data_IF_217476734118
#
_entry.id   IF_217476734118
#
_cell.length_a   1.000
_cell.length_b   1.000
_cell.length_c   1.000
_cell.angle_alpha   90.00
_cell.angle_beta   90.00
_cell.angle_gamma   90.00
#
_symmetry.space_group_name_H-M   'P 1'
#
loop_
_entity.id
_entity.type
_entity.pdbx_description
1 polymer ?
#
# COMPACT_ATOMS: atom_id res chain seq x y z
N UNK A 1 -6.54 2.70 -32.16
CA UNK A 1 -6.57 1.62 -31.51
C UNK A 1 -6.97 2.83 -30.27
N UNK A 2 -8.04 1.92 -29.15
CA UNK A 2 -8.16 2.44 -28.08
C UNK A 2 -7.31 2.09 -27.36
N UNK A 3 -7.15 3.16 -26.30
CA UNK A 3 -6.17 3.45 -24.89
C UNK A 3 -6.45 2.05 -24.28
N UNK A 4 -5.85 1.85 -23.18
CA UNK A 4 -5.38 1.79 -21.85
C UNK A 4 -5.93 2.90 -20.36
N UNK A 5 -6.23 2.49 -19.46
CA UNK A 5 -5.90 3.75 -18.69
C UNK A 5 -4.79 4.58 -18.34
N UNK A 6 -3.82 3.81 -18.49
CA UNK A 6 -2.46 4.26 -17.83
C UNK A 6 -2.30 5.54 -19.00
N UNK A 7 -2.51 4.19 -20.90
CA UNK A 7 -2.05 5.50 -21.52
C UNK A 7 -2.60 6.47 -21.95
N UNK A 8 -4.56 6.47 -21.68
CA UNK A 8 -5.22 7.45 -21.49
C UNK A 8 -4.35 9.12 -20.77
N UNK A 9 -3.90 8.79 -19.40
CA UNK A 9 -3.48 8.99 -18.14
C UNK A 9 -2.01 10.05 -19.04
N UNK A 10 -1.53 9.00 -19.76
CA UNK A 10 0.09 9.68 -19.73
C UNK A 10 -0.15 10.30 -21.50
N UNK A 11 -1.02 10.31 -21.95
CA UNK A 11 -1.13 10.97 -23.55
C UNK A 11 -1.64 12.29 -23.12
N UNK A 12 -3.04 12.38 -22.05
CA UNK A 12 -3.06 14.19 -21.85
C UNK A 12 -2.39 14.50 -21.42
N UNK A 13 -1.61 13.42 -20.02
CA UNK A 13 -0.63 14.95 -19.01
C UNK A 13 0.87 15.02 -20.14
N UNK A 14 1.09 14.07 -21.18
CA UNK A 14 1.85 14.74 -22.29
C UNK A 14 1.18 15.44 -23.31
N UNK A 15 0.18 16.62 -22.87
CA UNK A 15 -0.47 17.15 -24.23
C UNK A 15 -0.38 16.47 -25.46
N UNK A 16 -0.58 15.03 -25.87
CA UNK A 16 -1.03 14.43 -27.21
C UNK A 16 -2.51 13.54 -27.32
N UNK A 17 -2.61 13.76 -28.20
CA UNK A 17 -3.97 12.91 -28.55
C UNK A 17 -3.91 11.38 -28.00
N UNK A 18 -2.78 10.39 -28.30
CA UNK A 18 -2.71 9.02 -27.71
C UNK A 18 -1.35 8.76 -27.65
N UNK A 19 -1.07 7.94 -27.17
CA UNK A 19 0.54 7.04 -27.41
C UNK A 19 0.35 5.49 -27.28
N UNK A 20 1.11 4.95 -27.20
CA UNK A 20 1.31 3.15 -27.82
C UNK A 20 2.59 3.03 -26.86
N UNK A 21 2.21 2.06 -26.51
CA UNK A 21 3.66 0.69 -25.42
C UNK A 21 4.85 1.15 -26.83
N UNK A 22 6.15 1.49 -26.10
CA UNK A 22 7.89 2.14 -26.49
C UNK A 22 7.58 3.52 -26.60
N UNK A 23 6.33 4.53 -26.49
CA UNK A 23 6.81 5.64 -26.48
C UNK A 23 7.21 6.06 -25.30
N UNK A 24 8.27 7.37 -25.55
CA UNK A 24 8.86 8.44 -24.02
C UNK A 24 8.17 9.74 -24.54
N UNK A 25 7.38 9.64 -22.94
CA UNK A 25 6.33 11.08 -22.73
C UNK A 25 7.11 11.33 -21.54
N UNK A 26 7.09 13.04 -21.83
CA UNK A 26 7.72 13.83 -20.73
C UNK A 26 6.42 14.16 -20.37
N UNK A 27 5.49 14.53 -18.78
CA UNK A 27 4.22 14.61 -18.38
C UNK A 27 4.34 15.36 -17.07
N UNK A 28 3.66 16.50 -17.28
CA UNK A 28 2.93 17.35 -16.15
C UNK A 28 2.93 16.31 -14.81
N UNK A 29 3.52 16.08 -13.89
CA UNK A 29 3.45 15.61 -12.02
C UNK A 29 2.10 16.41 -11.69
N UNK A 30 1.13 15.96 -10.88
CA UNK A 30 0.28 16.65 -10.19
C UNK A 30 -0.07 16.84 -8.78
N UNK A 31 0.82 15.70 -8.22
CA UNK A 31 1.30 15.69 -6.81
C UNK A 31 2.60 15.08 -6.78
N UNK A 32 3.58 15.42 -6.08
CA UNK A 32 5.09 15.26 -5.85
C UNK A 32 4.96 15.27 -3.45
N UNK A 33 5.27 13.92 -3.23
CA UNK A 33 5.37 13.53 -1.93
C UNK A 33 6.95 12.97 -2.05
N UNK A 34 7.67 13.62 -0.39
CA UNK A 34 8.85 13.11 0.00
C UNK A 34 8.50 13.06 1.14
N UNK A 35 9.29 11.94 1.60
CA UNK A 35 9.32 11.19 3.23
C UNK A 35 10.41 11.83 3.89
N UNK A 36 9.85 11.60 5.15
CA UNK A 36 10.97 11.63 6.39
C UNK A 36 12.73 11.10 6.30
N UNK A 37 12.49 9.81 5.27
CA UNK A 37 13.64 9.05 5.12
C UNK A 37 14.73 10.04 4.48
N UNK A 38 14.38 10.70 3.14
CA UNK A 38 14.74 11.63 2.04
C UNK A 38 15.86 12.82 2.85
N UNK A 39 15.11 13.55 4.24
CA UNK A 39 14.92 14.47 4.95
C UNK A 39 16.35 13.73 5.28
N UNK A 40 17.05 12.69 5.88
CA UNK A 40 17.61 12.16 6.69
C UNK A 40 18.82 11.34 6.29
N UNK A 41 19.02 11.01 4.83
CA UNK A 41 19.50 10.68 4.17
C UNK A 41 20.71 11.08 2.88
N UNK A 42 19.45 11.81 2.07
CA UNK A 42 19.89 12.24 1.09
C UNK A 42 19.48 13.56 0.57
N UNK A 43 19.54 14.33 2.00
CA UNK A 43 18.84 15.76 1.76
C UNK A 43 20.40 17.50 1.11
N UNK A 44 19.59 16.96 0.26
CA UNK A 44 20.02 18.38 -0.46
C UNK A 44 19.07 19.83 -0.44
N UNK A 45 19.62 21.05 0.12
CA UNK A 45 18.62 22.03 -0.14
C UNK A 45 18.31 22.73 -1.51
N UNK A 46 17.04 22.47 -2.20
CA UNK A 46 17.17 22.98 -3.39
C UNK A 46 17.25 24.58 -3.32
N UNK A 47 17.18 25.46 -4.29
CA UNK A 47 17.13 26.81 -4.42
C UNK A 47 16.13 27.13 -5.05
N UNK A 48 15.48 26.41 -5.55
CA UNK A 48 13.81 26.52 -5.95
C UNK A 48 12.77 25.74 -6.12
N UNK A 49 11.79 25.32 -6.11
CA UNK A 49 10.62 24.85 -6.56
C UNK A 49 9.56 25.01 -7.06
N UNK A 50 9.18 24.64 -8.01
CA UNK A 50 8.31 24.19 -9.23
C UNK A 50 7.23 25.47 -8.52
N UNK A 51 6.36 24.37 -7.84
CA UNK A 51 4.87 24.37 -7.61
C UNK A 51 4.78 23.81 -5.94
N UNK A 52 4.55 24.81 -4.81
CA UNK A 52 4.70 24.25 -3.59
C UNK A 52 3.04 23.53 -3.10
N UNK A 53 2.25 23.75 -4.18
CA UNK A 53 0.89 23.53 -3.97
C UNK A 53 0.48 22.24 -4.65
N UNK A 54 1.77 22.01 -5.18
CA UNK A 54 2.02 19.96 -5.87
C UNK A 54 2.89 19.44 -5.04
N UNK A 55 3.36 20.07 -3.89
CA UNK A 55 4.33 19.36 -3.19
C UNK A 55 3.75 18.72 -2.04
N UNK A 56 3.60 17.83 -1.43
CA UNK A 56 3.37 17.11 0.11
C UNK A 56 4.38 16.60 0.73
N UNK A 57 5.15 16.58 1.95
CA UNK A 57 6.04 16.25 2.66
C UNK A 57 5.61 15.52 4.05
N UNK A 58 5.41 14.00 4.33
CA UNK A 58 4.59 13.40 5.18
C UNK A 58 6.03 12.66 6.14
N UNK A 59 5.74 12.83 7.59
CA UNK A 59 6.60 11.77 8.49
C UNK A 59 6.15 10.40 8.63
N UNK A 60 6.68 9.46 8.22
CA UNK A 60 5.91 8.14 8.40
C UNK A 60 6.95 7.45 8.38
N UNK A 61 8.15 7.04 8.47
CA UNK A 61 9.64 5.59 8.30
C UNK A 61 10.07 5.66 9.70
N UNK A 62 10.20 6.81 10.17
CA UNK A 62 11.23 7.05 10.99
C UNK A 62 10.45 7.62 12.36
N UNK A 63 8.90 7.58 12.67
CA UNK A 63 8.55 8.15 14.12
C UNK A 63 7.72 7.35 14.61
N UNK A 64 8.09 7.46 16.06
CA UNK A 64 9.30 8.68 16.30
C UNK A 64 10.83 8.31 15.72
N UNK A 65 11.31 9.21 16.13
CA UNK A 65 13.26 9.19 15.29
C UNK A 65 13.83 8.23 16.24
N UNK A 66 14.46 6.92 15.62
CA UNK A 66 14.64 5.83 16.62
C UNK A 66 16.27 6.36 16.53
N UNK A 67 16.95 7.50 16.13
CA UNK A 67 18.25 7.58 15.94
C UNK A 67 17.99 9.01 15.63
N UNK A 68 19.69 9.87 16.27
CA UNK A 68 19.60 10.96 16.27
C UNK A 68 19.90 11.62 14.46
N UNK A 69 20.09 11.15 13.84
CA UNK A 69 20.34 11.08 12.29
C UNK A 69 18.90 11.13 11.83
N UNK A 70 18.06 10.77 12.37
CA UNK A 70 16.21 10.56 11.96
C UNK A 70 15.49 12.00 12.55
N UNK A 71 16.04 12.17 14.16
CA UNK A 71 15.47 13.38 14.71
C UNK A 71 15.89 14.42 13.70
N UNK A 72 17.49 14.70 13.22
CA UNK A 72 18.00 15.80 12.32
C UNK A 72 17.27 15.81 11.50
N UNK A 73 16.72 14.75 10.61
CA UNK A 73 16.36 14.80 9.51
C UNK A 73 14.77 15.41 9.39
N UNK A 74 14.00 14.96 10.27
CA UNK A 74 12.55 15.67 10.57
C UNK A 74 12.95 17.17 11.32
N UNK A 75 14.01 17.84 11.27
CA UNK A 75 14.21 19.18 11.92
C UNK A 75 14.57 19.48 10.32
N UNK A 76 15.43 19.30 9.29
CA UNK A 76 15.26 19.50 8.22
C UNK A 76 14.24 19.64 6.99
N UNK A 77 13.05 18.48 6.98
CA UNK A 77 11.81 18.65 6.91
C UNK A 77 11.21 19.68 6.93
N UNK A 78 11.03 20.09 8.59
CA UNK A 78 9.79 21.20 9.13
C UNK A 78 10.74 22.39 8.68
N UNK A 79 12.09 23.02 8.17
CA UNK A 79 12.88 23.91 7.44
C UNK A 79 12.73 23.54 6.24
N UNK A 80 12.44 23.02 5.45
CA UNK A 80 12.12 22.81 3.74
C UNK A 80 10.59 23.70 3.46
N UNK A 81 9.76 22.80 4.55
CA UNK A 81 8.11 23.31 4.73
C UNK A 81 8.06 24.82 4.79
N UNK A 82 8.77 25.56 5.87
CA UNK A 82 8.83 26.49 6.46
C UNK A 82 9.34 27.33 4.92
N UNK A 83 10.44 27.47 4.75
CA UNK A 83 11.49 28.11 3.78
C UNK A 83 10.65 28.49 2.07
N UNK A 84 9.92 27.64 1.98
CA UNK A 84 9.27 27.32 0.86
C UNK A 84 7.72 27.10 0.86
N UNK A 85 6.96 27.46 1.83
CA UNK A 85 5.56 27.71 2.33
C UNK A 85 4.59 26.15 2.33
N UNK A 86 5.56 25.16 1.51
CA UNK A 86 4.72 24.02 1.56
C UNK A 86 3.34 23.89 2.97
N UNK A 87 2.22 23.75 2.35
CA UNK A 87 1.35 23.97 3.13
C UNK A 87 0.95 22.38 3.70
N UNK A 88 0.88 21.00 2.57
CA UNK A 88 1.13 20.12 2.78
C UNK A 88 1.71 19.42 3.73
N UNK A 89 2.50 19.61 4.42
CA UNK A 89 3.11 19.22 5.54
C UNK A 89 2.22 18.38 6.72
N UNK A 90 3.05 17.27 6.77
CA UNK A 90 2.04 16.16 7.42
C UNK A 90 3.17 15.53 9.41
N UNK A 91 2.92 16.51 9.63
CA UNK A 91 4.58 16.39 10.82
C UNK A 91 4.10 15.50 11.89
N UNK A 92 4.63 15.11 12.55
CA UNK A 92 4.49 14.17 13.49
C UNK A 92 3.02 15.16 14.80
N UNK A 93 2.59 14.26 15.00
CA UNK A 93 1.26 14.27 15.39
C UNK A 93 -0.38 14.71 14.44
N UNK A 94 0.70 14.62 13.31
CA UNK A 94 -0.22 14.45 11.70
C UNK A 94 0.28 13.32 10.76
N UNK A 95 1.12 13.00 11.13
CA UNK A 95 1.79 12.19 10.31
C UNK A 95 0.91 10.78 10.31
N UNK A 96 1.51 10.15 9.44
CA UNK A 96 0.86 8.47 8.93
C UNK A 96 1.91 7.76 8.09
N UNK A 97 1.69 6.41 7.39
CA UNK A 97 1.96 6.00 6.44
C UNK A 97 1.51 6.74 5.52
N UNK A 98 2.63 6.73 4.52
CA UNK A 98 2.55 7.85 3.70
C UNK A 98 1.11 7.76 2.45
N UNK A 99 1.24 6.68 2.07
CA UNK A 99 -0.03 5.97 1.15
C UNK A 99 -0.99 6.17 1.99
N UNK A 100 -1.43 5.85 3.27
CA UNK A 100 -2.76 6.57 3.57
C UNK A 100 -2.82 7.97 4.31
N UNK A 101 -1.81 8.86 4.12
CA UNK A 101 -2.41 10.19 3.83
C UNK A 101 -2.20 11.06 3.30
N UNK A 102 -1.36 10.15 1.75
CA UNK A 102 -2.11 10.40 0.62
C UNK A 102 -3.41 10.79 0.27
N UNK A 103 -4.23 9.27 0.75
CA UNK A 103 -5.64 8.67 0.64
C UNK A 103 -6.81 9.53 1.36
N UNK A 104 -6.28 9.43 2.48
CA UNK A 104 -7.61 10.06 3.52
C UNK A 104 -7.52 11.85 3.43
N UNK A 105 -6.42 12.70 2.89
CA UNK A 105 -6.09 13.85 2.34
C UNK A 105 -6.54 14.42 1.14
N UNK A 106 -7.07 13.55 -0.04
CA UNK A 106 -7.10 13.28 -1.16
C UNK A 106 -6.74 14.06 -1.81
N UNK A 107 -5.04 13.65 -1.99
CA UNK A 107 -4.04 14.36 -2.80
C UNK A 107 -3.41 13.29 -3.64
N UNK A 108 -4.54 11.80 -3.73
CA UNK A 108 -4.68 11.01 -4.77
C UNK A 108 -5.55 11.33 -5.57
N UNK A 109 -5.84 11.47 -6.89
CA UNK A 109 -6.79 11.93 -7.81
C UNK A 109 -7.29 11.46 -8.73
N UNK A 110 -8.21 10.65 -9.36
CA UNK A 110 -8.27 9.80 -10.44
C UNK A 110 -7.68 11.07 -12.01
N UNK A 111 -7.56 9.98 -13.11
CA UNK A 111 -6.56 10.56 -13.98
C UNK A 111 -5.35 11.51 -13.42
N UNK A 112 -4.65 11.53 -12.28
CA UNK A 112 -3.58 12.64 -12.19
C UNK A 112 -2.32 11.62 -12.41
N UNK A 113 -1.32 12.44 -12.41
CA UNK A 113 0.01 11.54 -12.03
C UNK A 113 0.91 12.20 -10.60
N UNK A 114 1.06 11.06 -9.57
CA UNK A 114 1.10 11.37 -8.70
C UNK A 114 2.47 10.64 -8.39
N UNK A 115 3.85 11.31 -7.89
CA UNK A 115 4.99 10.86 -7.46
C UNK A 115 5.90 10.94 -5.83
N UNK A 116 6.19 9.93 -5.72
CA UNK A 116 6.88 9.74 -4.40
C UNK A 116 8.16 8.86 -4.31
N UNK A 117 8.64 9.61 -3.39
CA UNK A 117 10.06 8.69 -3.09
C UNK A 117 10.08 7.29 -2.36
N UNK A 118 8.91 6.35 -2.28
CA UNK A 118 8.76 5.14 -1.67
C UNK A 118 8.16 4.80 -3.16
N UNK A 119 9.22 3.02 -2.73
CA UNK A 119 7.81 1.92 -3.79
C UNK A 119 6.77 1.81 -3.73
N UNK A 120 6.11 2.28 -2.90
CA UNK A 120 4.73 1.79 -3.04
C UNK A 120 3.79 2.70 -3.36
N UNK A 121 3.97 3.40 -4.02
CA UNK A 121 3.07 4.56 -4.65
C UNK A 121 2.49 4.41 -5.46
N UNK A 122 2.55 3.24 -5.96
CA UNK A 122 1.62 2.53 -7.31
C UNK A 122 0.23 2.34 -6.11
N UNK A 123 0.25 2.06 -4.95
CA UNK A 123 -1.11 2.31 -3.81
C UNK A 123 -2.38 2.84 -4.36
N UNK A 124 -1.45 4.24 -5.13
CA UNK A 124 -2.87 5.46 -5.62
C UNK A 124 -3.62 5.22 -6.20
N UNK A 125 -3.38 4.00 -7.44
CA UNK A 125 -3.86 3.30 -8.86
C UNK A 125 -4.64 2.70 -7.99
N UNK A 126 -5.06 2.20 -6.89
CA UNK A 126 -6.72 2.32 -6.30
C UNK A 126 -7.63 3.12 -6.65
N UNK A 127 -7.16 4.78 -6.71
CA UNK A 127 -7.89 6.00 -6.92
C UNK A 127 -8.31 6.03 -8.37
N UNK A 128 -7.41 5.46 -9.27
CA UNK A 128 -7.36 5.59 -10.61
C UNK A 128 -6.33 6.66 -11.05
N UNK A 129 -4.94 6.58 -10.28
CA UNK A 129 -4.28 7.77 -10.35
C UNK A 129 -2.76 6.80 -11.03
N UNK A 130 -2.37 7.35 -12.07
CA UNK A 130 -0.83 7.31 -12.55
C UNK A 130 -0.11 7.25 -11.65
N UNK A 131 0.40 6.55 -10.77
CA UNK A 131 0.97 6.66 -9.45
C UNK A 131 1.92 5.64 -9.01
N UNK A 132 3.92 6.28 -9.01
CA UNK A 132 4.71 5.38 -8.90
C UNK A 132 6.11 5.95 -8.40
N UNK A 133 6.61 4.93 -7.52
CA UNK A 133 7.74 5.41 -6.92
C UNK A 133 9.39 5.44 -7.47
N UNK A 134 9.57 6.86 -7.44
CA UNK A 134 10.60 7.39 -7.95
C UNK A 134 11.64 7.66 -7.72
N UNK A 135 13.00 7.29 -7.80
CA UNK A 135 14.77 7.47 -7.16
C UNK A 135 15.07 9.22 -6.28
N UNK A 136 15.62 9.64 -5.44
CA UNK A 136 15.44 10.54 -4.58
C UNK A 136 16.14 11.53 -5.82
N UNK A 137 16.47 11.14 -6.71
CA UNK A 137 17.05 12.21 -7.46
C UNK A 137 15.93 12.65 -8.71
N UNK A 138 15.68 11.68 -9.49
CA UNK A 138 14.09 12.11 -9.64
C UNK A 138 12.92 13.13 -9.25
N UNK A 139 12.89 13.00 -7.58
CA UNK A 139 11.69 13.72 -6.97
C UNK A 139 12.34 14.94 -6.96
N UNK A 140 13.76 14.83 -6.69
CA UNK A 140 14.30 16.44 -6.93
C UNK A 140 14.08 17.29 -7.73
N UNK A 141 14.82 16.38 -9.01
CA UNK A 141 14.13 16.85 -10.29
C UNK A 141 12.27 17.38 -10.49
N UNK A 142 11.54 16.52 -10.18
CA UNK A 142 10.16 16.95 -10.47
C UNK A 142 9.97 18.05 -9.35
N UNK A 143 10.28 18.23 -7.73
CA UNK A 143 9.93 19.20 -7.28
C UNK A 143 10.67 21.23 -7.58
N UNK A 144 11.61 20.67 -8.67
CA UNK A 144 12.13 21.64 -9.50
C UNK A 144 11.20 22.24 -10.94
N UNK A 145 11.20 21.66 -11.28
CA UNK A 145 10.61 21.39 -12.05
C UNK A 145 9.18 21.19 -13.42
N UNK A 146 8.14 20.58 -12.06
CA UNK A 146 7.22 20.28 -12.32
C UNK A 146 6.70 19.03 -13.19
N UNK A 147 7.70 18.25 -14.08
CA UNK A 147 8.00 17.12 -15.23
C UNK A 147 8.99 15.97 -14.79
N UNK A 148 8.15 14.83 -15.33
CA UNK A 148 9.08 13.81 -15.29
C UNK A 148 8.49 13.23 -16.82
N UNK A 149 9.63 11.73 -17.20
CA UNK A 149 9.14 11.26 -18.43
C UNK A 149 9.37 9.64 -17.78
N UNK A 150 8.28 9.09 -18.69
CA UNK A 150 7.72 7.98 -18.29
C UNK A 150 8.38 7.37 -19.85
N UNK A 151 8.79 5.54 -19.99
CA UNK A 151 8.19 5.01 -20.96
C UNK A 151 6.86 4.41 -21.23
N UNK A 152 5.71 4.08 -21.76
CA UNK A 152 5.33 3.85 -21.99
C UNK A 152 5.16 2.36 -21.93
N UNK A 153 4.48 1.40 -21.00
CA UNK A 153 4.54 0.27 -20.83
C UNK A 153 2.94 -0.97 -21.47
N UNK A 154 3.27 -2.00 -22.27
CA UNK A 154 2.29 -2.80 -22.35
C UNK A 154 1.52 -3.02 -21.01
N UNK A 155 -0.20 -3.27 -20.96
CA UNK A 155 -1.02 -3.73 -20.14
C UNK A 155 -1.35 -4.73 -19.93
N UNK A 156 -1.12 -5.60 -19.13
CA UNK A 156 -1.97 -7.01 -17.97
C UNK A 156 -3.31 -6.61 -17.75
N UNK A 157 -4.50 -6.61 -18.18
CA UNK A 157 -6.10 -6.74 -17.99
C UNK A 157 -5.75 -8.26 -17.11
N UNK A 158 -6.72 -7.36 -15.53
CA UNK A 158 -6.70 -8.92 -14.59
C UNK A 158 -8.91 -8.06 -14.63
N UNK A 159 -8.98 -9.12 -15.22
CA UNK A 159 -10.70 -9.18 -15.34
C UNK A 159 -11.23 -9.86 -13.80
N UNK A 160 -11.98 -9.19 -13.06
CA UNK A 160 -12.64 -9.79 -11.94
C UNK A 160 -13.84 -10.41 -11.98
N UNK A 161 -13.81 -11.42 -11.46
CA UNK A 161 -15.39 -12.22 -11.95
C UNK A 161 -16.01 -12.51 -10.66
N UNK A 162 -17.26 -12.82 -10.87
CA UNK A 162 -18.26 -13.46 -9.23
C UNK A 162 -17.92 -12.23 -8.27
N UNK A 163 -18.44 -12.76 -7.10
CA UNK A 163 -17.83 -12.42 -5.69
C UNK A 163 -17.17 -12.90 -4.45
N UNK A 164 -15.90 -12.60 -3.94
CA UNK A 164 -15.51 -12.58 -3.03
C UNK A 164 -15.99 -13.43 -2.14
N UNK A 165 -15.40 -14.63 -0.98
CA UNK A 165 -15.75 -14.88 0.12
C UNK A 165 -15.66 -13.89 0.75
N UNK A 166 -16.49 -13.38 2.55
CA UNK A 166 -16.14 -12.54 3.38
C UNK A 166 -15.09 -12.38 4.15
N UNK A 167 -14.24 -14.20 4.25
CA UNK A 167 -12.83 -14.23 4.75
C UNK A 167 -11.64 -13.70 3.87
N UNK A 168 -12.31 -13.24 2.05
CA UNK A 168 -11.20 -13.31 1.45
C UNK A 168 -11.41 -11.45 1.67
N UNK A 169 -10.15 -11.43 1.48
CA UNK A 169 -9.29 -9.79 1.73
C UNK A 169 -8.63 -9.26 0.13
N UNK A 170 -8.13 -8.33 -0.10
CA UNK A 170 -7.39 -7.86 -0.95
C UNK A 170 -6.14 -8.40 -1.45
N UNK A 171 -5.65 -8.58 0.21
CA UNK A 171 -4.59 -9.27 0.13
C UNK A 171 -4.43 -10.91 -0.64
N UNK A 172 -5.53 -11.78 -0.20
CA UNK A 172 -5.92 -13.07 -0.49
C UNK A 172 -5.81 -12.98 -1.98
N UNK A 173 -6.37 -12.26 -2.72
CA UNK A 173 -6.71 -12.26 -3.77
C UNK A 173 -5.26 -11.53 -4.82
N UNK A 174 -4.35 -10.58 -4.35
CA UNK A 174 -3.09 -10.29 -4.55
C UNK A 174 -2.24 -11.32 -4.76
N UNK A 175 -1.96 -12.04 -3.51
CA UNK A 175 -1.35 -13.42 -3.20
C UNK A 175 -1.48 -14.48 -4.46
N UNK A 176 -2.85 -14.85 -4.24
CA UNK A 176 -3.62 -15.85 -5.59
C UNK A 176 -2.82 -14.96 -6.74
N UNK A 177 -2.56 -14.10 -7.26
CA UNK A 177 -2.65 -13.48 -8.81
C UNK A 177 -1.13 -13.55 -8.65
N UNK A 178 -0.07 -13.06 -7.23
CA UNK A 178 0.97 -13.18 -7.58
C UNK A 178 1.78 -14.22 -7.85
N UNK A 179 1.06 -15.74 -7.36
CA UNK A 179 1.46 -17.01 -7.08
C UNK A 179 1.18 -17.37 -8.91
N UNK A 180 0.10 -16.91 -9.13
CA UNK A 180 -0.50 -17.82 -10.77
C UNK A 180 0.57 -17.19 -11.61
N UNK A 181 1.12 -15.74 -11.82
CA UNK A 181 1.10 -14.74 -12.74
C UNK A 181 2.71 -14.54 -12.96
N UNK A 182 3.07 -14.49 -11.43
CA UNK A 182 4.37 -14.15 -11.07
C UNK A 182 5.09 -12.81 -11.23
N UNK A 183 5.65 -12.36 -11.76
CA UNK A 183 6.43 -10.62 -11.75
C UNK A 183 6.20 -10.00 -13.37
N UNK A 184 5.58 -8.80 -13.09
CA UNK A 184 5.46 -7.92 -14.48
C UNK A 184 6.14 -7.23 -14.36
N UNK A 185 7.69 -6.93 -14.47
CA UNK A 185 8.77 -6.16 -14.53
C UNK A 185 8.43 -5.32 -16.36
N UNK A 186 8.23 -3.61 -16.18
CA UNK A 186 8.09 -3.22 -17.74
C UNK A 186 6.52 -3.82 -17.76
N UNK A 187 5.64 -3.05 -17.48
CA UNK A 187 4.53 -3.71 -17.10
C UNK A 187 3.63 -3.05 -16.41
N UNK A 188 2.43 -3.00 -17.30
CA UNK A 188 1.30 -1.82 -16.21
C UNK A 188 0.19 -3.01 -15.73
N UNK A 189 -0.36 -2.87 -14.95
CA UNK A 189 -1.57 -4.15 -14.15
C UNK A 189 -2.99 -3.24 -14.20
N UNK A 190 -3.84 -3.69 -14.81
CA UNK A 190 -5.50 -2.77 -15.18
C UNK A 190 -6.24 -4.13 -14.23
N UNK A 191 -6.78 -3.07 -13.31
CA UNK A 191 -7.95 -4.21 -12.92
C UNK A 191 -9.38 -3.36 -13.27
N UNK A 192 -10.70 -4.47 -13.51
CA UNK A 192 -11.92 -4.64 -13.60
C UNK A 192 -12.26 -5.46 -13.82
N UNK A 193 -13.64 -4.73 -14.70
CA UNK A 193 -14.81 -6.38 -14.71
C UNK A 193 -15.94 -6.40 -13.65
N UNK A 194 -16.56 -6.93 -14.22
CA UNK A 194 -17.77 -7.48 -13.46
C UNK A 194 -18.12 -7.47 -11.83
N UNK A 195 -16.90 -8.01 -11.31
CA UNK A 195 -16.40 -8.50 -9.84
C UNK A 195 -16.05 -6.90 -8.91
N UNK A 196 -15.73 -5.98 -9.60
CA UNK A 196 -14.94 -4.87 -9.35
C UNK A 196 -15.87 -4.10 -8.22
N UNK A 197 -17.05 -4.26 -8.72
CA UNK A 197 -18.08 -3.88 -7.36
C UNK A 197 -18.41 -3.87 -6.12
N UNK A 198 -17.59 -5.70 -6.06
CA UNK A 198 -17.70 -6.18 -5.08
C UNK A 198 -16.39 -5.98 -4.26
N UNK A 199 -15.54 -5.45 -4.74
CA UNK A 199 -14.01 -5.09 -4.32
C UNK A 199 -14.28 -3.71 -3.35
N UNK A 200 -13.95 -3.37 -1.92
CA UNK A 200 -14.30 -2.47 -1.59
C UNK A 200 -12.98 -1.20 -1.84
N UNK A 201 -13.05 -0.13 -0.98
CA UNK A 201 -11.55 0.71 -1.51
C UNK A 201 -10.34 0.27 -0.82
N UNK A 202 -10.62 -0.14 0.58
CA UNK A 202 -9.68 -1.11 1.37
C UNK A 202 -8.64 -2.18 0.58
N UNK A 203 -9.09 -2.99 -0.16
CA UNK A 203 -8.85 -4.10 -0.43
C UNK A 203 -8.30 -3.86 -1.96
N UNK A 204 -8.82 -2.53 -2.95
CA UNK A 204 -8.52 -2.28 -4.04
C UNK A 204 -7.05 -1.57 -3.50
N UNK A 205 -6.64 -0.77 -2.64
CA UNK A 205 -5.31 -0.08 -2.27
C UNK A 205 -4.59 -1.46 -2.03
N UNK A 206 -4.99 -2.27 -0.77
CA UNK A 206 -4.00 -3.65 -0.63
C UNK A 206 -3.50 -4.27 -1.58
N UNK A 207 -3.90 -4.55 -3.10
CA UNK A 207 -3.95 -4.89 -4.68
C UNK A 207 -3.45 -4.07 -5.21
N UNK A 208 -3.44 -2.92 -4.98
CA UNK A 208 -2.61 -1.53 -5.77
C UNK A 208 -1.44 -1.56 -5.42
N UNK A 209 -1.07 -1.18 -3.64
CA UNK A 209 -0.09 -1.52 -3.38
C UNK A 209 0.86 -2.14 -3.44
N UNK A 210 0.44 -3.70 -3.18
CA UNK A 210 1.44 -4.71 -4.22
C UNK A 210 1.88 -4.97 -5.64
N UNK A 211 1.09 -4.28 -6.34
CA UNK A 211 2.20 -3.88 -7.64
C UNK A 211 3.47 -4.04 -8.05
N UNK A 212 4.16 -3.06 -6.47
CA UNK A 212 5.60 -2.83 -6.23
C UNK A 212 6.26 -4.47 -6.23
N UNK A 213 5.69 -5.19 -6.09
CA UNK A 213 6.39 -6.29 -5.17
C UNK A 213 6.38 -7.58 -6.48
N UNK A 214 5.38 -7.25 -7.63
CA UNK A 214 5.50 -7.62 -8.57
C UNK A 214 6.41 -7.10 -9.89
N UNK A 215 7.16 -5.85 -9.33
CA UNK A 215 7.88 -5.00 -10.55
C UNK A 215 7.39 -4.18 -11.02
N UNK A 216 5.42 -4.37 -11.45
CA UNK A 216 4.83 -3.26 -12.26
C UNK A 216 4.92 -1.88 -12.21
N UNK A 217 4.81 -1.26 -13.70
CA UNK A 217 5.24 0.35 -13.68
C UNK A 217 4.05 0.83 -12.97
N UNK A 218 2.84 0.45 -13.06
CA UNK A 218 1.92 0.95 -12.83
C UNK A 218 0.88 0.39 -12.10
N UNK A 219 0.05 0.24 -11.12
CA UNK A 219 -1.04 -0.96 -11.17
C UNK A 219 -2.45 0.12 -10.81
N UNK A 220 -3.25 0.02 -11.70
CA UNK A 220 -4.31 1.04 -11.82
C UNK A 220 -6.10 0.63 -11.69
N UNK A 221 -6.72 0.62 -10.75
CA UNK A 221 -8.51 0.20 -11.07
C UNK A 221 -8.81 1.31 -12.04
N UNK A 222 -10.06 0.39 -12.57
CA UNK A 222 -10.91 1.15 -13.25
C UNK A 222 -12.06 2.19 -12.16
N UNK A 223 -12.08 3.33 -12.69
CA UNK A 223 -13.42 4.43 -11.90
C UNK A 223 -14.47 3.74 -12.15
N UNK A 224 -15.48 3.57 -11.19
CA UNK A 224 -16.53 3.51 -10.70
C UNK A 224 -17.47 3.97 -9.59
N UNK A 225 -18.50 3.70 -8.84
CA UNK A 225 -19.16 4.10 -7.79
C UNK A 225 -18.66 4.01 -6.61
N UNK A 226 -17.87 2.85 -6.22
CA UNK A 226 -16.97 3.27 -5.18
C UNK A 226 -15.63 3.90 -4.88
N UNK A 227 -15.06 3.97 -5.89
CA UNK A 227 -14.20 5.06 -6.00
C UNK A 227 -14.99 6.16 -6.14
N UNK A 228 -16.38 6.65 -6.60
CA UNK A 228 -16.55 7.97 -6.32
C UNK A 228 -17.54 8.34 -5.15
N UNK A 229 -18.13 7.33 -4.66
CA UNK A 229 -18.51 7.32 -3.18
C UNK A 229 -17.03 7.45 -2.26
N UNK A 230 -16.47 6.78 -2.01
CA UNK A 230 -14.90 7.00 -1.43
C UNK A 230 -14.28 8.49 -1.10
N UNK A 231 -14.31 8.78 -2.89
CA UNK A 231 -13.72 10.56 -3.07
C UNK A 231 -14.70 11.69 -2.17
N UNK A 232 -16.28 11.59 -2.61
CA UNK A 232 -17.37 11.93 -1.90
C UNK A 232 -17.24 12.42 -0.42
N UNK A 233 -16.75 11.12 0.04
CA UNK A 233 -16.99 11.41 1.57
C UNK A 233 -15.88 11.95 1.92
N UNK A 234 -15.03 12.69 1.09
CA UNK A 234 -13.32 12.78 1.56
C UNK A 234 -13.52 14.48 0.49
N UNK A 235 -15.04 15.16 0.23
CA UNK A 235 -14.62 16.13 -0.12
C UNK A 235 -14.45 16.31 -1.77
N UNK A 236 -13.58 15.55 -2.56
CA UNK A 236 -13.45 15.69 -3.80
C UNK A 236 -13.95 15.16 -4.51
N UNK A 237 -14.23 15.86 -5.49
CA UNK A 237 -15.01 16.31 -6.40
C UNK A 237 -14.95 16.31 -8.10
N UNK A 238 -14.07 17.21 -8.17
CA UNK A 238 -13.15 17.98 -8.96
C UNK A 238 -12.48 17.23 -9.81
N UNK A 239 -12.60 16.02 -10.60
CA UNK A 239 -11.38 15.15 -11.21
C UNK A 239 -11.86 14.70 -12.45
N UNK A 240 -11.14 14.12 -13.53
CA UNK A 240 -10.95 13.76 -15.00
C UNK A 240 -10.19 12.38 -14.82
N UNK A 241 -11.27 11.50 -14.57
CA UNK A 241 -10.76 9.68 -14.51
C UNK A 241 -10.36 9.17 -15.84
N UNK A 242 -9.86 8.20 -15.80
CA UNK A 242 -9.22 7.73 -17.25
C UNK A 242 -10.64 6.11 -17.10
N UNK A 243 -11.06 6.18 -18.04
CA UNK A 243 -11.47 4.53 -18.45
C UNK A 243 -10.70 3.71 -19.20
N UNK A 244 -10.73 2.50 -19.48
CA UNK A 244 -9.81 2.23 -20.71
C UNK A 244 -11.12 2.25 -22.06
N UNK A 245 -10.58 2.53 -22.85
CA UNK A 245 -11.39 2.69 -24.29
C UNK A 245 -12.20 1.04 -24.72
N UNK A 246 -13.60 0.73 -25.36
CA UNK A 246 -13.85 -0.35 -25.26
C UNK A 246 -12.94 -1.17 -26.23
N UNK A 247 -12.29 -0.81 -27.43
CA UNK A 247 -11.21 -1.36 -28.44
C UNK A 247 -9.50 -1.40 -27.57
N UNK A 248 -9.57 -1.15 -26.32
CA UNK A 248 -8.08 -0.82 -26.03
C UNK A 248 -7.63 -2.73 -26.17
N UNK A 249 -6.21 -2.40 -26.61
CA UNK A 249 -5.59 -3.56 -26.84
C UNK A 249 -4.43 -3.63 -25.34
N UNK A 250 -4.87 -5.36 -24.51
CA UNK A 250 -4.04 -5.57 -23.99
C UNK A 250 -2.86 -6.71 -23.84
N UNK A 251 -1.60 -6.77 -23.53
CA UNK A 251 -0.82 -7.77 -24.10
C UNK A 251 -1.37 -8.96 -23.15
N UNK A 252 -1.94 -8.97 -22.37
CA UNK A 252 -2.56 -10.36 -21.89
C UNK A 252 -3.69 -9.72 -21.04
N UNK A 253 -4.79 -11.10 -20.76
CA UNK A 253 -5.95 -10.48 -20.13
C UNK A 253 -6.12 -11.94 -19.62
N UNK A 254 -6.50 -12.23 -17.88
CA UNK A 254 -6.38 -13.05 -16.82
C UNK A 254 -8.05 -12.61 -16.05
N UNK A 255 -8.36 -13.91 -16.39
CA UNK A 255 -9.68 -13.91 -15.53
C UNK A 255 -9.54 -14.90 -14.10
N UNK A 256 -10.15 -13.55 -13.43
CA UNK A 256 -10.08 -14.10 -11.65
C UNK A 256 -11.00 -14.62 -11.27
N UNK A 257 -11.49 -15.88 -10.61
CA UNK A 257 -12.70 -16.38 -10.30
C UNK A 257 -13.05 -15.94 -9.16
N UNK A 258 -12.95 -14.66 -8.79
CA UNK A 258 -13.39 -14.46 -6.61
C UNK A 258 -14.21 -15.49 -6.26
N UNK A 259 -14.90 -15.72 -6.25
CA UNK A 259 -15.46 -17.02 -5.69
C UNK A 259 -15.00 -18.15 -5.21
N UNK A 260 -14.37 -18.53 -6.01
CA UNK A 260 -13.32 -19.82 -5.98
C UNK A 260 -12.02 -19.42 -5.13
N UNK A 261 -11.61 -18.03 -4.55
CA UNK A 261 -10.50 -17.97 -3.72
C UNK A 261 -11.00 -18.25 -1.94
N UNK A 262 -9.88 -18.88 -1.25
CA UNK A 262 -9.85 -18.62 0.15
C UNK A 262 -8.74 -17.60 0.85
N UNK A 263 -8.57 -17.59 2.11
CA UNK A 263 -7.52 -17.23 2.68
C UNK A 263 -6.17 -17.66 2.13
N UNK A 264 -5.36 -17.05 2.08
CA UNK A 264 -3.77 -17.34 0.96
C UNK A 264 -2.92 -16.87 2.19
N UNK A 265 -1.51 -17.66 1.69
CA UNK A 265 -0.25 -17.22 2.72
C UNK A 265 0.64 -17.28 1.86
N UNK A 266 1.83 -16.40 1.96
CA UNK A 266 3.10 -16.44 0.92
C UNK A 266 3.81 -16.90 2.23
N UNK A 267 4.62 -17.92 1.63
CA UNK A 267 5.92 -18.65 1.95
C UNK A 267 6.87 -17.52 2.16
N UNK A 268 8.41 -17.95 2.86
CA UNK A 268 9.07 -16.88 3.13
C UNK A 268 9.85 -16.82 1.89
N UNK A 269 10.59 -15.59 1.78
CA UNK A 269 11.50 -15.32 0.75
C UNK A 269 11.15 -14.67 -0.20
N UNK A 270 10.31 -14.72 -0.81
CA UNK A 270 9.84 -14.21 -2.26
C UNK A 270 8.16 -14.38 -1.93
N UNK A 271 7.68 -12.97 -3.17
CA UNK A 271 6.09 -12.85 -3.31
C UNK A 271 5.68 -14.04 -4.37
N UNK A 272 6.18 -13.89 -5.35
CA UNK A 272 6.06 -14.51 -6.74
C UNK A 272 6.26 -16.10 -6.63
N UNK A 273 4.96 -16.56 -7.27
CA UNK A 273 4.88 -18.23 -7.23
C UNK A 273 5.45 -18.60 -5.94
N UNK A 274 5.30 -18.09 -5.10
CA UNK A 274 5.38 -18.65 -4.14
C UNK A 274 4.16 -18.73 -2.49
N UNK A 275 2.89 -18.88 -2.76
CA UNK A 275 1.88 -19.23 -2.32
C UNK A 275 0.90 -19.65 -2.21
N UNK A 276 0.20 -19.96 -1.27
CA UNK A 276 -0.54 -21.62 -1.10
C UNK A 276 -1.75 -20.81 0.37
N UNK A 277 -2.40 -21.75 -0.34
CA UNK A 277 -4.35 -21.67 0.30
C UNK A 277 -3.77 -21.96 2.06
N UNK A 278 -4.19 -20.75 2.88
CA UNK A 278 -3.88 -21.74 4.13
C UNK A 278 -4.57 -23.46 4.63
N UNK A 279 -5.30 -23.15 3.91
CA UNK A 279 -6.16 -24.82 4.06
C UNK A 279 -5.44 -25.71 3.69
N UNK A 280 -4.13 -25.55 2.93
CA UNK A 280 -2.78 -26.77 2.77
C UNK A 280 -1.50 -26.54 3.38
N UNK A 281 -2.05 -25.14 3.98
CA UNK A 281 -0.41 -25.17 5.07
C UNK A 281 -0.61 -25.79 6.16
N UNK A 282 0.61 -27.03 6.83
CA UNK A 282 0.30 -27.56 7.70
C UNK A 282 0.57 -26.30 8.76
N UNK A 283 0.48 -27.03 10.24
CA UNK A 283 0.81 -26.40 11.42
C UNK A 283 2.05 -25.19 11.88
N UNK A 284 2.09 -24.31 10.83
CA UNK A 284 3.26 -23.51 11.09
C UNK A 284 3.27 -22.85 12.39
N UNK A 285 4.48 -22.70 13.18
CA UNK A 285 4.26 -22.29 14.68
C UNK A 285 4.82 -20.67 14.15
N UNK A 286 4.47 -19.81 14.93
CA UNK A 286 4.34 -18.58 14.81
C UNK A 286 4.83 -17.90 16.30
N UNK A 287 6.20 -16.71 15.93
CA UNK A 287 6.24 -16.22 17.43
C UNK A 287 6.19 -14.94 17.00
N UNK A 288 6.14 -14.21 16.40
CA UNK A 288 5.68 -13.02 16.09
C UNK A 288 4.43 -12.89 15.25
N UNK A 289 3.36 -11.94 15.39
CA UNK A 289 2.51 -11.47 14.29
C UNK A 289 2.14 -9.78 13.95
N UNK A 290 2.10 -9.70 12.97
CA UNK A 290 2.36 -8.23 13.18
C UNK A 290 1.26 -7.69 11.79
N UNK A 291 0.07 -6.69 12.19
CA UNK A 291 -0.54 -6.07 11.53
C UNK A 291 -0.54 -4.56 11.30
N UNK A 292 -0.39 -4.02 9.82
CA UNK A 292 -0.53 -2.48 9.59
C UNK A 292 0.78 -1.98 8.86
N UNK A 293 0.42 -1.52 7.63
CA UNK A 293 1.24 -1.85 7.06
C UNK A 293 0.38 -0.39 5.48
N UNK A 294 1.52 -0.25 4.52
CA UNK A 294 1.27 0.58 3.50
C UNK A 294 -0.56 -0.14 2.53
N UNK A 295 0.06 -1.32 2.58
CA UNK A 295 -1.14 -2.30 1.95
C UNK A 295 -2.51 -2.76 3.46
N UNK A 296 -2.41 -2.22 4.53
CA UNK A 296 -3.45 -2.32 5.63
C UNK A 296 -3.15 -1.52 6.69
N UNK A 297 -3.64 -1.22 7.79
CA UNK A 297 -4.03 -0.82 9.57
C UNK A 297 -5.08 0.21 8.78
N UNK A 298 -5.89 0.46 7.92
CA UNK A 298 -6.64 1.23 8.02
C UNK A 298 -8.22 0.72 8.95
N UNK A 299 -8.78 1.98 8.81
CA UNK A 299 -10.06 1.44 9.89
C UNK A 299 -10.15 0.56 10.17
N UNK A 300 -11.20 -0.30 8.81
CA UNK A 300 -11.64 -1.53 8.34
C UNK A 300 -10.34 -2.94 8.80
N UNK A 301 -9.66 -2.72 8.46
CA UNK A 301 -8.11 -3.79 9.08
C UNK A 301 -8.19 -3.74 9.94
N UNK A 302 -8.33 -2.77 10.92
CA UNK A 302 -8.41 -2.77 12.54
C UNK A 302 -9.52 -2.69 13.07
N UNK A 303 -10.66 -2.78 12.75
CA UNK A 303 -11.65 -3.48 12.58
C UNK A 303 -11.99 -4.80 12.70
N UNK A 304 -11.26 -5.40 11.76
CA UNK A 304 -11.74 -7.22 11.22
C UNK A 304 -10.22 -7.41 12.46
N UNK A 305 -9.67 -7.14 12.61
CA UNK A 305 -8.50 -7.19 14.04
C UNK A 305 -9.25 -7.37 15.08
N UNK A 306 -9.74 -6.26 15.32
CA UNK A 306 -10.49 -6.34 16.72
C UNK A 306 -11.91 -7.16 16.70
N UNK A 307 -12.36 -7.57 15.82
CA UNK A 307 -13.35 -8.41 15.91
C UNK A 307 -13.02 -9.83 16.20
N UNK A 308 -11.69 -9.99 15.04
CA UNK A 308 -10.85 -11.62 15.35
C UNK A 308 -10.84 -11.61 16.76
N UNK A 309 -9.94 -10.35 17.32
CA UNK A 309 -9.65 -10.37 18.82
C UNK A 309 -10.02 -10.37 19.83
N UNK A 310 -11.72 -9.70 19.72
CA UNK A 310 -12.52 -9.80 20.91
C UNK A 310 -12.59 -10.87 21.64
N UNK A 311 -12.79 -11.09 22.90
CA UNK A 311 -13.25 -11.93 23.99
C UNK A 311 -12.24 -12.87 24.06
N UNK A 312 -10.69 -13.01 22.61
CA UNK A 312 -9.66 -14.16 23.17
C UNK A 312 -8.96 -13.33 23.33
N UNK A 313 -7.19 -14.42 23.73
CA UNK A 313 -6.22 -13.85 24.54
C UNK A 313 -5.26 -14.44 23.21
N UNK A 314 -4.19 -13.70 22.86
CA UNK A 314 -2.59 -14.48 22.45
C UNK A 314 -2.57 -15.31 22.44
N UNK A 315 -1.89 -16.35 21.98
CA UNK A 315 -1.41 -17.65 22.55
C UNK A 315 -0.15 -17.23 23.21
N UNK A 316 0.21 -18.15 24.18
CA UNK A 316 1.46 -17.79 24.95
C UNK A 316 2.63 -17.92 24.08
N UNK A 317 3.49 -17.14 24.21
CA UNK A 317 4.90 -17.17 23.79
C UNK A 317 4.73 -16.72 22.09
N UNK A 318 3.99 -15.85 21.91
CA UNK A 318 3.27 -15.25 20.84
C UNK A 318 3.16 -13.56 20.91
N UNK A 319 4.02 -12.57 20.09
CA UNK A 319 3.49 -11.32 19.77
C UNK A 319 2.80 -10.91 19.34
N UNK A 320 1.69 -10.03 19.43
CA UNK A 320 1.19 -9.45 18.40
C UNK A 320 1.42 -8.02 18.45
N UNK A 321 1.67 -7.37 17.02
CA UNK A 321 2.28 -5.68 17.30
C UNK A 321 0.89 -5.61 16.20
N UNK A 322 0.26 -4.15 16.45
CA UNK A 322 -0.36 -3.94 15.74
C UNK A 322 -0.24 -2.16 15.52
N UNK A 323 -0.43 -1.69 14.34
CA UNK A 323 0.38 -0.40 13.65
C UNK A 323 -1.26 0.68 12.86
N UNK A 324 -1.69 1.07 13.33
CA UNK A 324 -2.79 1.92 12.61
C UNK A 324 -1.73 3.03 11.64
N UNK A 325 -2.52 2.69 10.45
CA UNK A 325 -2.13 3.34 9.48
C UNK A 325 -1.62 4.68 9.18
N UNK A 326 -2.22 5.30 10.07
CA UNK A 326 -2.34 7.16 10.11
C UNK A 326 -2.86 7.82 12.03
N UNK A 327 -2.44 8.98 12.42
CA UNK A 327 -2.96 9.52 13.27
C UNK A 327 -4.78 9.45 13.18
N UNK A 328 -5.28 9.68 12.39
CA UNK A 328 -6.02 10.00 11.93
C UNK A 328 -7.20 8.66 12.15
N UNK A 329 -6.74 7.50 11.50
CA UNK A 329 -7.08 5.95 11.95
C UNK A 329 -6.63 5.40 12.85
N UNK A 330 -6.10 5.84 13.66
CA UNK A 330 -5.62 5.55 15.39
C UNK A 330 -6.90 6.19 16.23
N UNK A 331 -6.72 7.41 15.68
CA UNK A 331 -7.86 8.45 16.90
C UNK A 331 -9.65 7.67 16.95
N UNK A 332 -9.46 7.11 15.45
CA UNK A 332 -11.00 7.06 15.19
C UNK A 332 -11.09 5.41 15.15
N UNK A 333 -10.07 4.44 15.58
CA UNK A 333 -9.81 3.29 16.11
C UNK A 333 -10.12 3.17 17.54
N UNK A 334 -9.45 4.38 18.20
CA UNK A 334 -9.71 4.15 19.69
C UNK A 334 -11.10 4.66 19.72
N UNK A 335 -11.88 5.89 19.15
CA UNK A 335 -13.02 6.11 19.79
C UNK A 335 -14.54 4.94 19.26
N UNK A 336 -13.71 4.16 18.76
CA UNK A 336 -14.60 3.27 17.82
C UNK A 336 -14.32 1.67 19.34
N UNK A 337 -13.50 1.74 20.04
CA UNK A 337 -13.34 0.87 21.15
C UNK A 337 -12.18 -0.38 20.43
N UNK A 338 -11.80 0.00 18.30
CA UNK A 338 -10.79 -1.30 18.33
C UNK A 338 -9.77 -1.57 18.39
N UNK A 339 -9.30 -0.07 18.64
CA UNK A 339 -7.58 -0.28 19.96
C UNK A 339 -7.98 -0.99 21.42
N UNK A 340 -9.22 -0.91 22.02
CA UNK A 340 -9.33 -1.47 23.47
C UNK A 340 -9.10 -2.91 23.58
N UNK A 341 -9.86 -3.46 22.15
CA UNK A 341 -10.28 -4.81 21.66
C UNK A 341 -9.27 -5.80 21.60
N UNK A 342 -8.31 -4.79 20.42
CA UNK A 342 -6.82 -5.48 20.38
C UNK A 342 -6.18 -5.50 21.65
N UNK A 343 -5.79 -4.45 22.65
CA UNK A 343 -5.17 -4.60 23.71
C UNK A 343 -5.55 -5.10 24.43
N UNK A 344 -7.05 -5.90 24.73
CA UNK A 344 -7.33 -6.41 25.88
C UNK A 344 -6.93 -7.80 25.34
N UNK A 345 -7.01 -8.53 24.03
CA UNK A 345 -6.53 -9.79 23.52
C UNK A 345 -4.88 -9.67 24.15
N UNK A 346 -4.23 -9.16 24.52
CA UNK A 346 -2.95 -8.93 24.95
C UNK A 346 -2.06 -8.43 23.58
N UNK A 347 -2.38 -7.44 22.68
CA UNK A 347 -1.46 -6.97 21.71
C UNK A 347 -0.87 -5.71 21.88
N UNK A 348 0.73 -5.61 21.35
CA UNK A 348 1.12 -4.25 21.05
C UNK A 348 0.81 -3.31 20.36
N UNK A 349 -0.21 -2.22 21.06
CA UNK A 349 -0.35 -1.03 19.91
C UNK A 349 0.94 -0.02 19.47
N UNK A 350 1.71 0.06 18.27
CA UNK A 350 2.41 1.13 17.90
C UNK A 350 1.60 2.26 17.39
N UNK A 351 2.49 3.26 17.66
CA UNK A 351 2.21 4.43 16.74
C UNK A 351 2.50 4.54 15.57
N UNK A 352 1.85 5.08 14.58
CA UNK A 352 1.50 5.32 13.28
C UNK A 352 2.30 5.52 12.21
N UNK A 353 3.39 4.48 11.80
CA UNK A 353 4.66 4.43 10.86
C UNK A 353 4.63 3.73 10.06
N UNK A 354 5.89 3.60 8.81
CA UNK A 354 6.28 2.48 8.25
C UNK A 354 7.11 1.47 8.83
N UNK A 355 7.99 2.35 9.81
CA UNK A 355 9.14 2.18 10.33
C UNK A 355 8.53 0.23 10.81
N UNK A 356 7.77 0.19 11.75
CA UNK A 356 7.86 -1.19 11.99
C UNK A 356 7.48 -2.33 11.32
N UNK A 357 6.94 -1.90 10.08
CA UNK A 357 6.55 -2.60 9.00
C UNK A 357 7.48 -3.53 8.25
N UNK A 358 8.91 -2.75 7.95
CA UNK A 358 10.18 -3.22 7.54
C UNK A 358 11.23 -3.53 8.60
N UNK A 359 11.11 -3.34 9.85
CA UNK A 359 11.94 -4.01 10.99
C UNK A 359 13.09 -2.70 11.28
N UNK A 360 12.59 -1.28 10.79
CA UNK A 360 13.01 -0.32 10.77
C UNK A 360 13.73 0.19 12.83
N UNK A 361 12.31 -0.03 13.24
CA UNK A 361 12.00 -0.24 14.77
C UNK A 361 10.84 -0.49 15.09
N UNK A 362 10.41 -0.66 16.26
CA UNK A 362 9.05 -1.54 16.90
C UNK A 362 8.45 -2.11 16.23
N UNK A 363 9.71 -2.94 16.70
CA UNK A 363 8.82 -5.04 16.45
C UNK A 363 9.88 -5.53 15.84
N UNK A 364 11.47 -5.29 15.50
CA UNK A 364 12.18 -6.17 15.04
C UNK A 364 12.05 -7.44 15.15
N UNK A 365 12.18 -8.39 14.28
CA UNK A 365 12.45 -9.95 14.60
C UNK A 365 13.29 -10.81 14.57
N UNK A 366 13.73 -11.40 15.58
CA UNK A 366 15.02 -12.29 16.18
C UNK A 366 15.21 -13.32 15.14
N UNK A 367 16.67 -13.61 15.36
CA UNK A 367 17.38 -14.55 14.76
C UNK A 367 16.38 -16.12 15.15
N UNK A 368 16.25 -16.79 14.87
CA UNK A 368 15.37 -17.92 14.44
C UNK A 368 13.84 -18.22 14.53
N UNK A 369 13.29 -16.81 15.06
CA UNK A 369 12.05 -16.39 14.45
C UNK A 369 11.11 -16.65 13.33
N UNK A 370 9.77 -17.12 13.78
CA UNK A 370 8.87 -17.12 12.59
C UNK A 370 7.89 -16.00 12.84
N UNK A 371 7.38 -15.03 11.77
CA UNK A 371 6.80 -13.84 11.78
C UNK A 371 5.78 -13.74 10.77
N UNK A 372 4.52 -13.95 11.15
CA UNK A 372 3.17 -13.87 10.20
C UNK A 372 3.10 -12.45 9.95
N UNK A 373 2.99 -11.56 9.05
CA UNK A 373 2.90 -10.43 8.70
C UNK A 373 1.66 -10.11 7.44
N UNK A 374 0.77 -8.83 8.08
CA UNK A 374 0.28 -8.43 6.73
C UNK A 374 1.04 -7.14 5.95
N UNK A 375 2.27 -7.23 6.46
CA UNK A 375 3.16 -6.70 5.25
C UNK A 375 3.03 -6.76 3.86
N UNK A 376 3.88 -6.12 2.96
CA UNK A 376 3.73 -6.44 1.26
C UNK A 376 5.12 -7.09 1.22
N UNK A 377 6.21 -7.11 1.74
CA UNK A 377 7.47 -7.86 1.73
C UNK A 377 7.81 -9.26 2.52
N UNK A 378 8.48 -10.53 2.23
CA UNK A 378 8.91 -11.25 3.33
C UNK A 378 10.40 -12.05 3.16
N UNK A 379 11.07 -10.95 2.47
CA UNK A 379 12.71 -11.10 1.81
C UNK A 379 12.90 -11.59 3.17
N UNK A 380 14.46 -12.29 2.65
CA UNK A 380 15.62 -12.69 4.06
C UNK A 380 16.24 -11.21 4.54
N UNK A 381 15.87 -10.59 5.83
CA UNK A 381 16.10 -9.55 6.47
C UNK A 381 15.27 -8.86 6.93
N UNK A 382 14.13 -8.66 6.11
CA UNK A 382 13.16 -7.46 6.00
C UNK A 382 13.03 -7.14 6.93
N UNK A 383 12.42 -7.99 7.93
CA UNK A 383 11.98 -7.56 9.24
C UNK A 383 12.76 -7.06 10.91
N UNK A 384 14.32 -7.18 10.09
CA UNK A 384 15.19 -7.49 12.12
C UNK A 384 16.14 -9.09 11.19
N UNK A 385 16.10 -10.06 11.61
CA UNK A 385 17.02 -10.89 11.54
C UNK A 385 17.04 -11.78 9.75
N UNK A 386 18.63 -11.65 9.41
CA UNK A 386 18.40 -12.82 8.28
C UNK A 386 18.23 -14.29 8.85
N UNK A 387 18.25 -14.86 10.16
CA UNK A 387 17.76 -15.56 10.36
C UNK A 387 16.07 -16.05 10.51
N UNK A 388 15.70 -15.04 10.24
CA UNK A 388 14.31 -14.70 10.32
C UNK A 388 13.43 -15.19 9.47
N UNK A 389 12.14 -16.03 10.01
CA UNK A 389 11.24 -16.27 8.82
C UNK A 389 9.80 -15.35 8.40
N UNK A 390 9.67 -15.38 7.09
CA UNK A 390 8.54 -13.99 7.51
C UNK A 390 7.66 -14.73 6.21
N UNK A 391 5.98 -14.98 6.70
CA UNK A 391 5.11 -15.11 6.42
C UNK A 391 4.37 -14.05 5.47
N UNK A 392 3.46 -14.01 4.66
CA UNK A 392 2.39 -13.00 4.14
C UNK A 392 1.06 -13.41 4.29
N UNK A 393 -0.17 -12.86 5.33
CA UNK A 393 -1.47 -13.12 5.30
C UNK A 393 -1.86 -11.97 5.07
N UNK A 394 -3.20 -11.70 4.83
CA UNK A 394 -4.79 -11.11 5.61
C UNK A 394 -4.72 -10.52 7.15
N UNK A 395 -4.97 -9.62 7.30
CA UNK A 395 -5.26 -9.17 8.50
C UNK A 395 -5.64 -9.76 9.32
N UNK A 396 -7.41 -10.70 8.95
CA UNK A 396 -7.99 -11.81 9.62
C UNK A 396 -6.87 -12.81 9.48
N UNK A 397 -6.38 -13.60 9.03
CA UNK A 397 -5.41 -14.61 9.68
C UNK A 397 -4.11 -14.30 10.29
N UNK A 398 -3.50 -13.30 10.23
CA UNK A 398 -2.84 -13.21 10.89
C UNK A 398 -3.27 -12.93 12.23
N UNK A 399 -4.09 -12.27 12.97
CA UNK A 399 -5.39 -12.17 13.90
C UNK A 399 -5.19 -13.34 14.23
N UNK A 400 -6.27 -14.53 13.65
CA UNK A 400 -6.64 -15.53 14.06
C UNK A 400 -5.52 -16.39 14.20
N UNK A 401 -4.55 -16.62 13.59
CA UNK A 401 -2.63 -17.05 13.94
C UNK A 401 -2.37 -16.47 15.20
N UNK A 402 -2.84 -15.07 15.70
CA UNK A 402 -2.06 -14.83 16.63
C UNK A 402 -2.53 -15.65 18.08
N UNK A 403 -3.86 -15.53 18.13
CA UNK A 403 -4.82 -16.58 18.75
C UNK A 403 -4.39 -17.84 18.78
N UNK A 404 -3.91 -18.46 17.74
CA UNK A 404 -3.91 -20.44 17.90
C UNK A 404 -2.57 -20.35 18.09
N UNK A 405 -1.28 -19.52 17.74
CA UNK A 405 -0.28 -19.91 17.95
C UNK A 405 0.97 -20.63 17.04
N UNK A 406 0.17 -20.54 15.63
CA UNK A 406 0.45 -21.13 14.28
C UNK A 406 -0.42 -20.81 13.36
N UNK A 407 -0.02 -20.59 11.97
CA UNK A 407 -0.86 -19.96 10.89
C UNK A 407 -2.42 -20.83 10.64
N UNK A 408 -3.06 -19.81 10.69
CA UNK A 408 -4.60 -20.49 10.70
C UNK A 408 -5.75 -19.80 10.02
N UNK A 409 -6.09 -20.89 9.33
CA UNK A 409 -7.46 -20.05 8.32
C UNK A 409 -8.20 -19.06 9.08
N UNK A 410 -8.64 -17.84 9.33
CA UNK A 410 -9.51 -17.12 10.12
C UNK A 410 -11.05 -17.48 10.27
N UNK A 411 -11.41 -18.01 9.26
CA UNK A 411 -13.10 -19.35 9.13
C UNK A 411 -12.89 -20.27 10.87
N UNK A 412 -11.85 -20.65 11.20
CA UNK A 412 -11.94 -21.54 12.56
C UNK A 412 -12.18 -21.14 13.69
N UNK A 413 -11.90 -19.63 13.94
CA UNK A 413 -11.83 -18.45 14.97
C UNK A 413 -13.19 -17.81 15.11
N UNK A 414 -13.58 -17.53 13.98
CA UNK A 414 -14.74 -16.20 13.88
C UNK A 414 -16.29 -17.05 13.69
N UNK A 415 -16.54 -18.67 13.18
CA UNK A 415 -17.47 -19.08 13.41
C UNK A 415 -17.89 -19.84 14.92
#
# INVERSE_FOLDING_TARGET
MGMTIIEKILARKAGREAVAPGDTVVVDVDMTVLIDLQFATMWIPPTRIHDPDKLAVIMDHAVPAPTIKDATGGGHARKFAADFGIQRFYDVGRHGICHQVIAENGLARPGEILACTDSHTCAAGAYNTAARGLGPAEIYSIMCTGTTWFQVAPTIRYQLEGVKPGAVSGKDIFLHIANEYGDAPNLNLEFGGPGLAGIPMHDRRTIATQGAEVSADFSTFEPDEVLAAFLRDRGVTAYHSAAPDSDASYQEVHHIDLAGLEPYVALPGTVSHNGVPVSRLGRQKIDQAFIGSCANGQLEDLEIAADVLRGNMIAPGVRLLVTPASQAVYREAMRRGYLQDIADAGAVITNSTCGACFGYHMGVVGPGEVCLTSSTRNFTGRMGSTDAEIFMAAPATVAASAIAGYITDPRSVTE
#
